data_IF_982122404586
#
_entry.id   IF_982122404586
#
_cell.length_a   1.000
_cell.length_b   1.000
_cell.length_c   1.000
_cell.angle_alpha   90.00
_cell.angle_beta   90.00
_cell.angle_gamma   90.00
#
_symmetry.space_group_name_H-M   'P 1'
#
loop_
_entity.id
_entity.type
_entity.pdbx_description
1 polymer ?
#
# COMPACT_ATOMS: atom_id res chain seq x y z
N UNK A 1 -51.94 -2.85 20.11
CA UNK A 1 -52.43 -1.80 19.51
C UNK A 1 -52.08 -2.47 17.57
N UNK A 2 -53.12 -3.46 16.99
CA UNK A 2 -52.97 -3.59 15.98
C UNK A 2 -51.49 -4.21 14.70
N UNK A 3 -51.50 -5.12 14.72
CA UNK A 3 -50.48 -5.70 13.51
C UNK A 3 -52.25 -5.53 12.03
N UNK A 4 -51.47 -4.79 11.32
CA UNK A 4 -51.89 -5.84 9.75
C UNK A 4 -51.04 -6.03 8.48
N UNK A 5 -50.76 -7.07 7.91
CA UNK A 5 -50.47 -7.06 7.04
C UNK A 5 -50.75 -6.40 5.48
N UNK A 6 -50.12 -6.43 3.80
CA UNK A 6 -49.88 -6.72 2.71
C UNK A 6 -50.27 -6.15 1.81
N UNK A 7 -49.25 -6.90 0.62
CA UNK A 7 -49.64 -6.49 -0.96
C UNK A 7 -49.39 -5.12 -1.33
N UNK A 8 -49.04 -4.71 -2.15
CA UNK A 8 -48.41 -5.54 -3.43
C UNK A 8 -49.04 -4.51 -4.62
N UNK A 9 -47.75 -3.99 -5.98
CA UNK A 9 -47.98 -3.85 -7.59
C UNK A 9 -47.81 -2.38 -7.22
N UNK A 10 -46.85 -1.96 -8.17
CA UNK A 10 -46.11 -1.69 -9.33
C UNK A 10 -47.28 -0.77 -10.29
N UNK A 11 -46.71 -0.05 -11.26
CA UNK A 11 -46.98 0.88 -12.40
C UNK A 11 -48.04 1.94 -11.91
N UNK A 12 -47.27 3.28 -12.12
CA UNK A 12 -47.50 4.20 -13.46
C UNK A 12 -46.26 4.98 -13.78
N UNK A 13 -45.98 5.40 -15.04
CA UNK A 13 -44.86 6.07 -15.80
C UNK A 13 -45.05 7.62 -14.99
N UNK A 14 -43.77 8.45 -15.16
CA UNK A 14 -43.85 9.60 -15.72
C UNK A 14 -42.27 9.75 -16.13
N UNK A 15 -42.59 10.18 -17.98
CA UNK A 15 -41.20 10.63 -18.47
C UNK A 15 -40.92 11.85 -17.64
N UNK A 16 -39.78 11.57 -17.61
CA UNK A 16 -39.03 13.28 -17.54
C UNK A 16 -37.33 12.53 -18.43
N UNK A 17 -37.39 12.34 -19.60
CA UNK A 17 -36.54 12.42 -20.30
C UNK A 17 -36.14 13.83 -20.46
N UNK A 18 -34.51 14.29 -20.40
CA UNK A 18 -33.57 15.35 -20.30
C UNK A 18 -33.13 16.19 -18.89
N UNK A 19 -32.12 16.31 -18.75
CA UNK A 19 -31.31 16.68 -17.46
C UNK A 19 -30.76 16.23 -16.92
N UNK A 20 -29.44 15.15 -17.13
CA UNK A 20 -28.54 14.60 -16.15
C UNK A 20 -27.53 14.72 -16.96
N UNK A 21 -26.68 15.63 -17.14
CA UNK A 21 -25.82 15.56 -17.87
C UNK A 21 -25.39 17.92 -18.15
N UNK A 22 -25.09 17.87 -16.40
CA UNK A 22 -24.36 19.44 -16.26
C UNK A 22 -23.69 19.68 -15.00
N UNK A 23 -23.13 18.46 -14.88
CA UNK A 23 -22.58 18.92 -13.37
C UNK A 23 -21.08 17.70 -13.45
N UNK A 24 -20.04 18.40 -14.46
CA UNK A 24 -18.74 17.90 -14.62
C UNK A 24 -17.93 19.37 -15.13
N UNK A 25 -18.63 20.50 -15.12
CA UNK A 25 -17.49 21.70 -15.98
C UNK A 25 -18.12 22.70 -14.41
N UNK A 26 -16.72 22.41 -12.82
CA UNK A 26 -16.84 23.53 -12.53
C UNK A 26 -15.07 23.75 -12.84
N UNK A 27 -15.05 25.16 -12.87
CA UNK A 27 -13.78 25.82 -14.12
C UNK A 27 -12.84 25.63 -12.80
N UNK A 28 -11.66 25.28 -13.47
CA UNK A 28 -10.35 25.33 -12.82
C UNK A 28 -10.01 26.60 -12.29
N UNK A 29 -10.61 27.48 -10.87
CA UNK A 29 -10.25 28.25 -10.53
C UNK A 29 -10.42 28.81 -9.41
N UNK A 30 -9.46 27.76 -8.45
CA UNK A 30 -9.10 28.14 -7.23
C UNK A 30 -7.61 27.41 -6.84
N UNK A 31 -6.71 27.50 -7.59
CA UNK A 31 -5.32 27.37 -7.06
C UNK A 31 -4.49 28.87 -7.27
N UNK A 32 -4.72 29.92 -6.83
CA UNK A 32 -4.02 31.07 -6.97
C UNK A 32 -3.78 31.04 -5.23
N UNK A 33 -3.16 30.22 -4.93
CA UNK A 33 -2.73 30.68 -3.44
C UNK A 33 -0.62 31.09 -3.90
N UNK A 34 -0.60 32.18 -4.00
CA UNK A 34 0.57 32.84 -3.50
C UNK A 34 2.04 32.37 -4.29
N UNK A 35 2.01 31.99 -5.94
CA UNK A 35 3.77 32.41 -6.29
C UNK A 35 4.18 33.59 -5.95
N UNK A 36 4.36 33.84 -4.87
CA UNK A 36 5.66 34.92 -4.74
C UNK A 36 6.86 34.40 -4.25
N UNK A 37 7.88 34.93 -5.41
CA UNK A 37 9.31 34.85 -5.70
C UNK A 37 9.95 34.01 -4.05
N UNK A 38 10.72 32.76 -4.71
CA UNK A 38 11.62 32.56 -3.72
C UNK A 38 12.75 31.97 -4.90
N UNK A 39 14.23 32.72 -5.32
CA UNK A 39 15.28 32.31 -5.94
C UNK A 39 15.46 31.20 -6.54
N UNK A 40 15.41 30.41 -7.02
CA UNK A 40 16.76 29.83 -8.10
C UNK A 40 17.40 28.92 -6.83
N UNK A 41 17.27 28.12 -6.09
CA UNK A 41 18.07 27.27 -5.33
C UNK A 41 17.93 25.95 -6.46
N UNK A 42 19.23 26.37 -7.54
CA UNK A 42 19.90 25.18 -7.72
C UNK A 42 19.90 24.17 -7.15
N UNK A 43 18.68 23.23 -6.94
CA UNK A 43 19.28 21.92 -6.97
C UNK A 43 20.32 21.36 -7.53
N UNK A 44 21.35 20.89 -6.60
CA UNK A 44 22.77 20.35 -7.34
C UNK A 44 22.13 19.03 -7.50
N UNK A 45 21.58 18.43 -8.87
CA UNK A 45 21.21 16.94 -8.72
C UNK A 45 22.30 16.48 -8.59
N UNK A 46 22.53 15.48 -7.92
CA UNK A 46 23.59 14.72 -8.01
C UNK A 46 23.24 14.17 -9.50
N UNK A 47 24.53 13.61 -9.98
CA UNK A 47 24.43 13.54 -11.72
C UNK A 47 24.34 11.95 -11.36
N UNK A 48 23.41 11.30 -10.84
CA UNK A 48 23.08 10.01 -10.99
C UNK A 48 22.71 10.08 -12.62
N UNK A 49 23.49 8.41 -13.19
CA UNK A 49 23.09 8.03 -14.57
C UNK A 49 22.95 6.50 -13.95
N UNK A 50 21.36 6.41 -14.56
CA UNK A 50 20.62 5.11 -14.54
C UNK A 50 21.25 4.15 -15.23
N UNK A 51 21.46 3.34 -15.53
CA UNK A 51 21.80 2.23 -16.25
C UNK A 51 21.09 1.78 -17.58
N UNK A 52 20.80 0.89 -18.33
CA UNK A 52 20.21 1.24 -19.72
C UNK A 52 19.14 0.06 -19.38
N UNK A 53 19.73 -0.71 -18.69
CA UNK A 53 18.92 -2.49 -18.44
C UNK A 53 17.54 -2.02 -17.49
N UNK A 54 18.10 -0.93 -16.48
CA UNK A 54 17.44 -0.68 -15.38
C UNK A 54 16.33 0.20 -15.91
N UNK A 55 16.86 1.19 -16.47
CA UNK A 55 15.43 2.00 -17.41
C UNK A 55 14.74 1.30 -18.58
N UNK A 56 15.07 0.06 -18.89
CA UNK A 56 13.99 -0.57 -19.32
C UNK A 56 13.49 -1.57 -18.54
N UNK A 57 13.90 -2.01 -17.52
CA UNK A 57 13.69 -2.89 -16.57
C UNK A 57 12.35 -1.61 -15.83
N UNK A 58 12.29 -0.88 -15.42
CA UNK A 58 11.45 0.44 -15.17
C UNK A 58 10.40 0.56 -15.79
N UNK A 59 10.40 0.90 -17.36
CA UNK A 59 9.75 1.39 -17.97
C UNK A 59 8.76 -0.07 -18.33
N UNK A 60 9.08 -0.85 -18.75
CA UNK A 60 8.35 -2.06 -19.13
C UNK A 60 7.77 -3.45 -17.92
N UNK A 61 8.16 -2.57 -16.39
CA UNK A 61 7.16 -3.14 -15.22
C UNK A 61 6.13 -2.21 -15.55
N UNK A 62 6.01 -0.82 -15.83
CA UNK A 62 4.76 -0.06 -15.89
C UNK A 62 4.11 0.88 -16.64
N UNK A 63 4.88 0.08 -17.56
CA UNK A 63 3.90 0.94 -19.31
C UNK A 63 4.06 -0.38 -20.49
N UNK A 64 2.95 -0.49 -20.46
CA UNK A 64 2.54 -1.40 -21.67
C UNK A 64 3.04 -1.61 -23.01
N UNK A 65 2.56 -0.25 -23.69
CA UNK A 65 3.67 0.11 -24.66
C UNK A 65 4.20 1.52 -24.48
N UNK A 66 5.12 1.51 -24.38
CA UNK A 66 6.41 2.71 -24.18
C UNK A 66 7.07 3.06 -25.50
N UNK A 67 7.00 4.33 -25.83
CA UNK A 67 7.21 5.38 -26.62
C UNK A 67 8.30 6.43 -26.01
N UNK A 68 9.67 6.47 -26.33
CA UNK A 68 10.71 7.62 -25.84
C UNK A 68 9.98 8.89 -26.53
N UNK A 69 9.51 9.65 -25.27
CA UNK A 69 9.11 11.06 -25.87
C UNK A 69 9.86 11.91 -26.35
N UNK A 70 10.05 12.61 -27.68
CA UNK A 70 11.04 13.59 -28.04
C UNK A 70 11.36 15.13 -27.48
N UNK A 71 10.56 15.06 -26.37
CA UNK A 71 10.19 16.72 -25.92
C UNK A 71 11.51 16.73 -24.69
N UNK A 72 11.73 15.75 -24.02
CA UNK A 72 12.98 16.51 -23.05
C UNK A 72 13.68 14.84 -23.05
N UNK A 73 14.81 15.23 -22.33
CA UNK A 73 16.06 14.12 -22.52
C UNK A 73 15.51 12.80 -22.81
N UNK A 74 16.12 11.97 -24.38
CA UNK A 74 15.22 11.37 -24.74
C UNK A 74 15.19 9.61 -24.17
N UNK A 75 16.16 9.71 -23.16
CA UNK A 75 16.03 8.11 -22.64
C UNK A 75 15.47 7.57 -21.08
N UNK A 76 14.82 8.99 -20.98
CA UNK A 76 14.04 8.88 -19.62
C UNK A 76 12.76 9.03 -19.25
N UNK A 77 12.32 9.64 -20.63
CA UNK A 77 10.46 9.90 -20.52
C UNK A 77 10.09 9.25 -21.64
N UNK A 78 9.07 8.57 -21.20
CA UNK A 78 8.13 7.67 -22.20
C UNK A 78 6.58 8.46 -22.68
N UNK A 79 6.41 8.05 -23.53
CA UNK A 79 4.33 8.13 -23.94
C UNK A 79 4.38 6.92 -23.29
N UNK A 80 3.12 6.21 -22.46
CA UNK A 80 2.28 5.11 -22.71
C UNK A 80 1.20 5.11 -22.59
N UNK A 81 0.60 4.20 -22.92
CA UNK A 81 -0.75 3.56 -23.42
C UNK A 81 -1.20 2.57 -22.52
N UNK A 82 -1.85 2.50 -21.24
CA UNK A 82 -2.37 1.08 -20.80
C UNK A 82 -3.74 0.68 -20.84
N UNK A 83 -3.89 -0.56 -21.64
CA UNK A 83 -5.34 -1.15 -21.57
C UNK A 83 -6.25 -1.47 -20.78
N UNK A 84 -7.38 -1.63 -20.43
CA UNK A 84 -8.34 -1.87 -19.07
C UNK A 84 -9.64 -1.76 -19.91
N UNK A 85 -10.28 -3.17 -19.25
CA UNK A 85 -11.63 -2.72 -19.54
C UNK A 85 -12.24 -2.01 -18.47
N UNK A 86 -13.69 -1.34 -19.11
CA UNK A 86 -14.24 -0.69 -18.10
C UNK A 86 -15.43 -1.50 -17.74
N UNK A 87 -16.56 -0.95 -17.17
CA UNK A 87 -17.50 -1.11 -15.95
C UNK A 87 -17.71 -2.35 -17.13
N UNK A 88 -18.39 -1.77 -18.30
CA UNK A 88 -19.65 -2.59 -19.25
C UNK A 88 -18.61 -3.50 -20.55
N UNK A 89 -17.42 -4.14 -20.44
CA UNK A 89 -16.43 -4.82 -20.72
C UNK A 89 -15.95 -4.26 -22.06
N UNK A 90 -16.14 -3.25 -21.91
CA UNK A 90 -15.45 -2.35 -23.40
C UNK A 90 -13.82 -1.98 -23.11
N UNK A 91 -12.75 -2.94 -24.05
CA UNK A 91 -11.77 -2.76 -23.75
C UNK A 91 -11.27 -0.82 -24.09
N UNK A 92 -10.84 -0.08 -23.12
CA UNK A 92 -10.67 1.20 -23.64
C UNK A 92 -9.11 0.78 -23.69
N UNK A 93 -8.43 2.94 -24.10
CA UNK A 93 -6.97 3.20 -23.49
C UNK A 93 -7.04 3.87 -22.65
N UNK A 94 -5.93 4.07 -22.16
CA UNK A 94 -5.56 5.43 -20.96
C UNK A 94 -3.78 5.79 -21.55
N UNK A 95 -4.08 7.05 -22.32
CA UNK A 95 -2.84 7.58 -22.37
C UNK A 95 -2.24 8.38 -21.07
N UNK A 96 -0.93 8.47 -20.71
CA UNK A 96 0.61 9.50 -19.47
C UNK A 96 1.36 8.90 -20.18
N UNK A 97 2.01 10.10 -19.13
CA UNK A 97 3.41 10.45 -19.72
C UNK A 97 4.23 9.18 -18.33
N UNK A 98 5.28 8.95 -18.13
CA UNK A 98 6.29 8.73 -17.63
C UNK A 98 7.42 8.57 -17.40
N UNK A 99 8.13 8.96 -16.54
CA UNK A 99 8.96 10.26 -16.37
C UNK A 99 10.28 9.71 -15.28
N UNK A 100 11.70 9.18 -15.34
CA UNK A 100 12.34 8.74 -14.24
C UNK A 100 13.40 9.76 -13.65
N UNK A 101 13.12 10.08 -12.67
CA UNK A 101 14.01 11.25 -12.04
C UNK A 101 14.75 10.32 -11.28
N UNK A 102 15.96 10.06 -11.32
CA UNK A 102 16.89 9.94 -10.43
C UNK A 102 17.78 10.84 -9.42
N UNK A 103 17.06 10.24 -8.22
CA UNK A 103 17.53 11.60 -7.08
C UNK A 103 19.02 11.43 -6.16
N UNK A 104 18.93 10.21 -5.98
CA UNK A 104 19.89 9.84 -5.01
C UNK A 104 20.70 8.35 -5.66
N UNK A 105 22.24 8.24 -5.10
CA UNK A 105 22.42 6.49 -5.24
C UNK A 105 23.67 6.61 -4.34
N UNK A 106 23.35 5.44 -3.25
CA UNK A 106 24.28 4.84 -2.08
C UNK A 106 23.92 3.54 -1.98
N UNK A 107 24.73 3.08 -1.04
CA UNK A 107 24.65 1.81 -0.32
C UNK A 107 23.90 1.60 0.77
N UNK A 108 22.76 1.45 0.79
CA UNK A 108 21.44 1.96 1.68
C UNK A 108 20.98 0.67 2.91
N UNK A 109 22.03 -0.83 2.04
CA UNK A 109 22.03 -2.20 2.99
C UNK A 109 23.03 -2.23 3.49
N UNK A 110 24.59 -1.62 3.41
CA UNK A 110 26.10 -1.56 3.54
C UNK A 110 26.09 -3.04 3.05
N UNK A 111 25.89 -3.26 1.61
CA UNK A 111 26.80 -4.55 1.18
C UNK A 111 27.67 -4.71 0.40
N UNK A 112 28.16 -3.04 0.01
CA UNK A 112 29.07 -2.74 -0.85
C UNK A 112 28.62 -2.50 -2.42
N UNK A 113 27.19 -2.62 -2.43
CA UNK A 113 26.60 -2.24 -3.40
C UNK A 113 26.26 -0.88 -3.56
N UNK A 114 25.91 -0.32 -4.69
CA UNK A 114 25.49 0.75 -4.68
C UNK A 114 24.30 0.96 -5.19
N UNK A 115 22.84 1.10 -4.19
CA UNK A 115 21.56 1.12 -4.63
C UNK A 115 21.25 2.52 -5.35
N UNK A 116 19.50 2.83 -5.60
CA UNK A 116 19.34 3.95 -6.48
C UNK A 116 18.05 4.62 -5.92
N UNK A 117 17.55 5.50 -5.30
CA UNK A 117 16.63 6.43 -4.93
C UNK A 117 16.03 6.83 -6.37
N UNK A 118 15.39 6.98 -7.25
CA UNK A 118 14.32 7.52 -7.98
C UNK A 118 13.00 7.83 -7.47
N UNK A 119 12.77 9.09 -8.48
CA UNK A 119 10.91 9.53 -8.77
C UNK A 119 10.66 8.83 -9.63
N UNK A 120 9.94 8.26 -10.23
CA UNK A 120 9.06 8.00 -11.13
C UNK A 120 7.51 8.46 -11.17
N UNK A 121 7.53 9.52 -12.16
CA UNK A 121 6.78 10.54 -12.70
C UNK A 121 5.38 9.63 -13.37
N UNK A 122 4.56 9.60 -12.96
CA UNK A 122 3.51 9.41 -13.58
C UNK A 122 2.42 10.03 -14.45
N UNK A 123 2.22 10.83 -15.11
CA UNK A 123 0.96 12.01 -15.48
C UNK A 123 0.41 11.46 -16.65
N UNK A 124 -1.34 11.44 -16.09
CA UNK A 124 -2.14 11.17 -17.24
C UNK A 124 -3.39 11.78 -16.04
N UNK A 125 -4.56 10.80 -17.03
CA UNK A 125 -6.17 11.40 -16.15
C UNK A 125 -6.60 11.23 -14.51
N UNK A 126 -5.71 10.38 -14.02
CA UNK A 126 -5.94 9.94 -12.77
C UNK A 126 -4.46 10.22 -11.41
N UNK A 127 -3.64 11.45 -12.31
CA UNK A 127 -2.19 11.56 -11.57
C UNK A 127 -1.46 10.22 -12.20
N UNK A 128 -2.10 9.60 -13.54
CA UNK A 128 -0.98 8.78 -13.78
C UNK A 128 -1.67 7.72 -14.96
N UNK A 129 -1.87 6.17 -14.61
CA UNK A 129 -2.46 5.38 -15.01
C UNK A 129 -3.27 4.84 -14.14
N UNK A 130 -4.56 3.64 -14.17
CA UNK A 130 -4.73 2.57 -12.96
C UNK A 130 -3.87 2.15 -12.25
N UNK A 131 -2.22 1.43 -12.86
CA UNK A 131 -1.01 0.53 -12.55
C UNK A 131 -0.17 1.67 -12.47
N UNK A 132 -0.48 2.96 -12.20
CA UNK A 132 1.09 3.86 -12.01
C UNK A 132 0.60 5.32 -11.62
N UNK A 133 1.27 5.47 -10.38
CA UNK A 133 1.14 6.63 -10.17
C UNK A 133 2.87 7.62 -9.69
N UNK A 134 2.85 8.63 -9.52
CA UNK A 134 3.75 9.64 -9.11
C UNK A 134 4.46 9.31 -7.36
N UNK A 135 5.31 8.37 -7.25
CA UNK A 135 6.32 7.31 -6.65
C UNK A 135 7.62 7.62 -6.23
N UNK A 136 8.02 7.42 -5.06
CA UNK A 136 9.54 7.80 -5.49
C UNK A 136 9.92 6.05 -4.45
N UNK A 137 10.91 5.38 -5.33
CA UNK A 137 11.32 4.29 -5.62
C UNK A 137 12.68 4.14 -4.59
N UNK A 138 12.84 3.10 -3.76
CA UNK A 138 14.31 2.95 -3.60
C UNK A 138 14.52 1.47 -3.69
N UNK A 139 15.42 1.45 -4.83
CA UNK A 139 16.03 0.37 -5.89
C UNK A 139 17.10 -0.55 -5.08
N UNK A 140 17.04 -1.62 -3.86
CA UNK A 140 18.27 -2.72 -3.17
C UNK A 140 18.70 -3.16 -4.94
N UNK A 141 19.90 -3.44 -4.69
CA UNK A 141 20.63 -3.67 -5.81
C UNK A 141 21.06 -4.75 -5.17
N UNK A 142 21.52 -5.98 -6.06
CA UNK A 142 22.63 -7.43 -5.69
C UNK A 142 23.97 -7.27 -6.62
N UNK A 143 25.07 -7.69 -6.48
CA UNK A 143 26.50 -7.73 -7.39
C UNK A 143 25.77 -8.23 -8.66
N UNK A 144 24.70 -8.41 -9.38
CA UNK A 144 25.10 -9.08 -10.58
C UNK A 144 24.19 -7.55 -11.02
N UNK A 145 23.61 -6.84 -10.29
CA UNK A 145 23.12 -5.18 -10.74
C UNK A 145 21.22 -6.02 -11.44
N UNK A 146 21.10 -7.01 -10.50
CA UNK A 146 19.43 -6.82 -10.61
C UNK A 146 18.71 -6.17 -9.16
N UNK A 147 17.47 -5.72 -9.69
CA UNK A 147 16.76 -5.56 -8.00
C UNK A 147 16.09 -6.76 -7.15
N UNK A 148 16.15 -6.65 -5.95
CA UNK A 148 16.66 -7.77 -5.07
C UNK A 148 15.60 -7.29 -4.46
N UNK A 149 14.78 -5.78 -4.03
CA UNK A 149 13.94 -5.61 -3.41
C UNK A 149 13.57 -3.88 -3.75
N UNK A 150 12.41 -3.63 -3.50
CA UNK A 150 11.98 -1.80 -3.78
C UNK A 150 11.29 -1.49 -2.87
N UNK A 151 11.29 -0.45 -2.33
CA UNK A 151 10.71 0.40 -0.93
C UNK A 151 9.41 1.35 -1.72
N UNK A 152 9.01 1.88 -1.73
CA UNK A 152 7.92 2.85 -2.30
C UNK A 152 7.33 4.03 -1.41
N UNK A 153 7.61 5.34 -1.67
CA UNK A 153 6.97 6.04 -0.84
C UNK A 153 5.80 6.41 -2.38
N UNK A 154 4.73 6.62 -2.01
CA UNK A 154 3.83 7.36 -2.87
C UNK A 154 3.59 8.42 -2.54
N UNK A 155 3.94 10.03 -3.54
CA UNK A 155 4.13 10.92 -3.66
C UNK A 155 2.19 11.37 -3.86
N UNK A 156 1.83 11.03 -4.77
CA UNK A 156 0.44 11.48 -5.29
C UNK A 156 -0.26 10.32 -5.92
N UNK A 157 -1.54 9.97 -5.34
CA UNK A 157 -2.51 9.42 -6.05
C UNK A 157 -4.18 9.56 -6.03
N UNK A 158 -5.30 10.21 -6.73
CA UNK A 158 -6.20 11.00 -6.37
C UNK A 158 -7.15 10.20 -5.27
N UNK A 159 -6.97 8.97 -4.65
CA UNK A 159 -7.86 8.50 -3.37
C UNK A 159 -6.76 8.34 -2.42
N UNK A 160 -5.45 8.59 -2.54
CA UNK A 160 -4.58 8.00 -1.40
C UNK A 160 -4.63 9.50 -0.36
N UNK A 161 -4.05 8.32 0.99
CA UNK A 161 -4.28 9.11 2.41
C UNK A 161 -3.53 10.37 2.15
N UNK A 162 -2.49 10.80 1.85
CA UNK A 162 -1.70 11.56 1.95
C UNK A 162 -1.16 12.20 0.22
N UNK A 163 -1.09 13.40 0.06
CA UNK A 163 -0.04 14.46 -0.53
C UNK A 163 1.04 14.36 -0.23
N UNK A 164 2.41 13.72 -1.15
CA UNK A 164 3.36 13.79 -0.28
C UNK A 164 4.26 14.90 -1.33
N UNK A 165 5.09 15.52 -0.73
CA UNK A 165 6.15 16.31 -1.30
C UNK A 165 7.70 16.07 -0.50
N UNK A 166 8.71 16.42 -1.25
CA UNK A 166 9.81 15.97 -0.67
C UNK A 166 11.02 16.90 -1.00
N UNK A 167 12.20 17.17 -0.81
CA UNK A 167 13.53 17.84 -0.67
C UNK A 167 14.95 16.77 -0.63
N UNK A 168 15.47 16.91 -1.87
CA UNK A 168 16.77 16.04 -1.35
C UNK A 168 18.02 17.01 -0.78
N UNK A 169 18.34 16.55 0.22
CA UNK A 169 19.43 16.96 1.15
C UNK A 169 20.85 15.91 1.02
N UNK A 170 21.72 16.37 0.10
CA UNK A 170 22.80 15.65 0.53
C UNK A 170 22.93 13.88 0.01
N UNK A 171 22.41 13.06 0.77
CA UNK A 171 22.10 11.51 0.63
C UNK A 171 21.11 11.22 1.04
N UNK A 172 20.09 12.17 1.14
CA UNK A 172 18.85 11.28 2.48
C UNK A 172 17.81 12.67 1.45
N UNK A 173 16.44 12.09 1.53
CA UNK A 173 15.70 12.56 1.21
C UNK A 173 14.43 12.98 2.25
N UNK A 174 14.16 13.76 2.33
CA UNK A 174 13.02 14.09 3.22
C UNK A 174 11.68 14.96 2.52
N UNK A 175 10.50 14.05 3.34
CA UNK A 175 9.29 14.12 2.92
C UNK A 175 8.54 14.83 3.84
N UNK A 176 7.78 15.21 3.15
CA UNK A 176 6.47 16.12 4.34
C UNK A 176 4.85 15.87 3.49
N UNK A 177 4.49 15.15 4.34
CA UNK A 177 2.58 14.71 3.67
C UNK A 177 1.46 15.03 4.30
N UNK A 178 0.75 15.56 4.03
CA UNK A 178 -0.55 16.25 3.70
C UNK A 178 -1.84 15.51 4.12
N UNK A 179 -2.67 15.40 4.76
CA UNK A 179 -4.11 14.71 4.42
C UNK A 179 -4.75 14.95 2.76
N UNK A 180 -4.70 14.10 1.94
CA UNK A 180 -5.02 14.20 0.70
C UNK A 180 -6.91 14.96 0.70
N UNK A 181 -7.19 16.20 0.18
CA UNK A 181 -8.07 17.08 0.28
C UNK A 181 -9.32 16.40 -0.32
N UNK A 182 -8.90 15.22 -1.25
CA UNK A 182 -10.03 14.22 -1.73
C UNK A 182 -10.66 12.85 -0.81
N UNK A 183 -9.05 12.63 -0.10
CA UNK A 183 -9.68 11.55 0.29
C UNK A 183 -10.33 12.06 1.70
N UNK A 184 -9.86 13.32 2.06
CA UNK A 184 -10.09 14.26 3.35
C UNK A 184 -10.26 15.67 3.86
N UNK A 185 -11.46 15.63 2.90
CA UNK A 185 -11.80 16.97 2.90
C UNK A 185 -12.05 17.68 4.06
N UNK A 186 -12.03 17.06 5.37
CA UNK A 186 -12.39 16.95 6.55
C UNK A 186 -11.27 17.90 7.22
N UNK A 187 -9.93 17.42 6.66
CA UNK A 187 -8.44 17.95 6.98
C UNK A 187 -8.63 19.81 6.89
N UNK A 188 -9.56 20.03 6.09
CA UNK A 188 -9.41 21.46 5.16
C UNK A 188 -10.43 22.46 5.88
N UNK A 189 -10.32 23.43 5.70
CA UNK A 189 -11.23 24.94 5.94
C UNK A 189 -11.06 26.10 5.28
N UNK A 190 -11.69 26.26 4.03
CA UNK A 190 -11.88 27.46 3.54
C UNK A 190 -10.36 27.23 2.35
N UNK A 191 -10.09 26.17 2.16
CA UNK A 191 -9.38 25.50 1.54
C UNK A 191 -7.80 25.46 2.35
N UNK A 192 -7.65 26.25 3.86
CA UNK A 192 -6.70 25.75 4.59
C UNK A 192 -6.10 24.72 5.19
N UNK A 193 -5.05 23.86 5.77
CA UNK A 193 -4.79 22.71 6.01
C UNK A 193 -5.37 23.19 7.67
N UNK A 194 -5.99 22.19 8.29
CA UNK A 194 -6.19 22.17 9.62
C UNK A 194 -5.23 21.32 10.36
N UNK A 195 -4.38 20.50 9.56
CA UNK A 195 -3.73 19.45 10.57
C UNK A 195 -1.94 19.80 10.23
N UNK A 196 -1.47 19.94 11.22
CA UNK A 196 0.07 20.41 11.11
C UNK A 196 0.60 18.88 9.63
N UNK A 197 1.61 18.89 9.25
CA UNK A 197 2.21 18.07 7.76
C UNK A 197 3.09 17.01 8.69
N UNK A 198 3.01 15.94 8.13
CA UNK A 198 4.08 14.87 9.06
C UNK A 198 4.93 14.95 8.36
N UNK A 199 5.98 15.12 9.04
CA UNK A 199 7.67 14.95 8.64
C UNK A 199 8.56 13.76 8.81
N UNK A 200 9.00 13.50 7.37
CA UNK A 200 10.17 11.99 7.69
C UNK A 200 11.32 11.86 7.33
N UNK A 201 11.86 10.98 7.25
CA UNK A 201 12.74 10.41 6.16
C UNK A 201 12.67 8.85 6.33
N UNK A 202 13.12 8.19 4.90
CA UNK A 202 13.83 6.86 5.33
C UNK A 202 14.93 6.56 5.77
N UNK A 203 15.18 5.89 6.44
CA UNK A 203 16.40 5.45 7.23
C UNK A 203 16.86 4.08 6.66
N UNK A 204 17.49 3.31 7.07
CA UNK A 204 18.20 1.80 6.86
C UNK A 204 18.91 1.38 7.67
N UNK A 205 18.11 0.03 8.13
CA UNK A 205 18.86 -0.80 9.49
C UNK A 205 18.85 -1.97 8.80
N UNK A 206 19.96 -2.56 8.54
CA UNK A 206 20.20 -3.79 8.14
C UNK A 206 19.50 -4.37 6.83
N UNK A 207 19.57 -3.22 5.94
CA UNK A 207 19.12 -3.09 4.99
C UNK A 207 17.33 -3.45 4.60
N UNK A 208 16.73 -2.83 6.31
CA UNK A 208 15.39 -2.54 5.53
C UNK A 208 14.75 -1.58 6.07
N UNK A 209 14.28 -0.83 5.23
CA UNK A 209 13.64 0.29 4.99
C UNK A 209 12.95 1.11 6.46
N UNK A 210 12.94 2.09 7.63
CA UNK A 210 12.55 2.46 8.56
C UNK A 210 12.41 4.12 8.44
N UNK A 211 11.11 4.59 8.98
CA UNK A 211 10.22 6.31 8.92
C UNK A 211 11.06 6.40 10.19
N UNK A 212 11.78 7.74 9.86
CA UNK A 212 12.04 8.61 11.43
C UNK A 212 10.95 8.77 11.68
N UNK A 213 9.53 8.80 11.05
CA UNK A 213 8.23 9.40 11.91
C UNK A 213 8.06 8.12 13.05
N UNK A 214 8.24 6.64 12.16
CA UNK A 214 7.63 5.45 13.08
C UNK A 214 8.59 5.45 14.45
N UNK A 215 10.13 5.58 14.01
CA UNK A 215 10.64 5.13 15.22
C UNK A 215 10.48 6.67 15.99
N UNK A 216 10.32 7.84 16.10
CA UNK A 216 9.98 8.98 17.02
C UNK A 216 8.61 8.86 17.81
N UNK A 217 7.26 8.22 16.56
CA UNK A 217 5.58 8.61 17.33
C UNK A 217 5.57 7.31 17.79
N UNK A 218 6.09 6.27 17.02
CA UNK A 218 5.06 4.97 17.55
C UNK A 218 5.77 3.95 18.88
N UNK A 219 4.76 3.78 19.63
CA UNK A 219 5.10 3.22 20.77
C UNK A 219 5.37 1.19 20.20
N UNK A 220 4.97 0.77 19.09
CA UNK A 220 5.60 -0.26 18.44
C UNK A 220 6.91 -0.56 18.10
N UNK A 221 7.39 0.99 17.68
CA UNK A 221 8.58 1.26 17.27
C UNK A 221 9.94 0.66 18.18
N UNK A 222 8.98 0.78 18.92
CA UNK A 222 10.30 0.63 20.76
C UNK A 222 10.45 -1.38 21.34
N UNK A 223 9.30 -1.50 20.35
CA UNK A 223 8.99 -3.24 21.09
C UNK A 223 9.77 -4.19 20.06
N UNK A 224 11.06 -4.64 21.33
CA UNK A 224 12.20 -5.55 20.92
C UNK A 224 11.95 -6.45 20.25
N UNK A 225 10.95 -7.43 20.35
CA UNK A 225 10.40 -8.86 19.37
C UNK A 225 9.20 -8.84 19.05
N UNK A 226 9.19 -8.56 17.66
CA UNK A 226 7.97 -8.27 16.64
C UNK A 226 7.68 -9.33 15.68
N UNK A 227 8.27 -10.97 16.14
CA UNK A 227 8.29 -12.31 15.36
C UNK A 227 6.87 -12.67 15.23
N UNK A 228 6.54 -12.82 14.21
CA UNK A 228 5.29 -13.35 14.22
C UNK A 228 5.05 -14.65 14.25
N UNK A 229 6.09 -15.69 13.36
CA UNK A 229 5.80 -17.25 12.73
C UNK A 229 7.32 -17.71 13.33
N UNK A 230 7.02 -19.22 13.73
CA UNK A 230 8.03 -19.85 13.88
C UNK A 230 9.12 -20.09 12.69
N UNK A 231 9.84 -19.19 12.03
CA UNK A 231 10.81 -19.27 10.83
C UNK A 231 11.94 -20.29 10.98
N UNK A 232 12.51 -20.81 11.92
CA UNK A 232 13.12 -22.14 11.96
C UNK A 232 12.68 -23.39 10.83
N UNK A 233 11.50 -23.25 10.74
CA UNK A 233 10.90 -24.00 9.73
C UNK A 233 11.17 -24.05 8.08
N UNK A 234 12.23 -23.17 8.09
CA UNK A 234 12.60 -22.47 6.42
C UNK A 234 11.55 -21.40 6.14
N UNK A 235 11.69 -20.38 6.90
CA UNK A 235 10.30 -19.34 6.75
C UNK A 235 11.23 -17.84 6.12
N UNK A 236 10.60 -17.03 5.76
CA UNK A 236 11.08 -15.70 5.30
C UNK A 236 10.67 -14.60 6.30
N UNK A 237 11.19 -13.13 6.39
CA UNK A 237 10.55 -12.17 6.80
C UNK A 237 11.11 -10.87 5.91
N UNK A 238 10.14 -10.21 5.61
CA UNK A 238 10.35 -8.82 5.13
C UNK A 238 9.92 -7.82 5.91
N UNK A 239 10.45 -6.58 5.94
CA UNK A 239 10.14 -5.30 6.60
C UNK A 239 9.72 -4.49 5.45
N UNK A 240 9.46 -3.37 5.54
CA UNK A 240 8.88 -2.36 4.85
C UNK A 240 7.81 -1.20 5.60
N UNK A 241 7.89 -0.48 4.80
CA UNK A 241 6.71 1.01 5.56
C UNK A 241 5.40 1.06 4.80
N UNK A 242 4.50 1.23 5.65
CA UNK A 242 3.26 1.71 5.34
C UNK A 242 3.16 2.45 4.51
N UNK A 243 2.54 2.38 3.21
CA UNK A 243 2.71 3.58 2.45
C UNK A 243 1.49 4.70 2.39
N UNK A 244 1.16 4.23 2.86
CA UNK A 244 -0.28 5.21 3.79
C UNK A 244 0.24 5.89 5.30
N UNK A 245 0.73 4.78 6.20
CA UNK A 245 0.66 5.36 7.55
C UNK A 245 2.05 5.37 7.94
N UNK A 246 2.87 5.24 7.00
CA UNK A 246 4.51 5.50 7.29
C UNK A 246 4.65 4.67 8.52
N UNK A 247 4.43 3.66 9.21
CA UNK A 247 4.52 2.94 10.22
C UNK A 247 5.48 1.37 9.11
N UNK A 248 6.32 1.14 10.33
CA UNK A 248 6.77 -0.38 9.56
C UNK A 248 5.77 -1.43 9.64
N UNK A 249 5.92 -2.50 8.65
CA UNK A 249 5.37 -3.06 8.38
C UNK A 249 6.02 -4.44 8.18
N UNK A 250 5.50 -5.87 8.73
CA UNK A 250 6.57 -7.01 8.98
C UNK A 250 5.69 -8.10 8.67
N UNK A 251 6.21 -8.64 7.29
CA UNK A 251 5.45 -9.90 6.95
C UNK A 251 6.80 -11.17 6.91
N UNK A 252 5.98 -12.26 7.54
CA UNK A 252 6.67 -12.86 7.54
C UNK A 252 5.81 -14.26 7.31
N UNK A 253 6.57 -15.49 6.39
CA UNK A 253 6.15 -16.25 5.63
C UNK A 253 6.43 -17.51 6.00
N UNK A 254 5.63 -19.13 5.86
CA UNK A 254 6.30 -20.57 5.84
C UNK A 254 5.19 -21.08 5.43
N UNK A 255 5.77 -22.58 4.85
CA UNK A 255 5.23 -23.70 4.37
C UNK A 255 4.97 -24.52 5.62
N UNK A 256 3.47 -24.60 6.03
CA UNK A 256 3.21 -26.10 6.83
C UNK A 256 2.44 -26.80 6.48
N UNK A 257 2.09 -27.54 7.16
CA UNK A 257 0.90 -28.71 6.83
C UNK A 257 0.06 -29.03 5.57
N UNK A 258 0.74 -28.35 3.95
CA UNK A 258 -0.32 -28.06 3.03
C UNK A 258 -0.31 -27.00 3.30
N UNK A 259 -0.47 -25.95 4.04
CA UNK A 259 -0.59 -24.31 3.96
C UNK A 259 0.54 -23.74 3.45
N UNK A 260 0.46 -22.48 2.79
CA UNK A 260 0.79 -21.19 2.84
C UNK A 260 0.06 -20.14 3.91
N UNK A 261 1.34 -19.91 5.12
CA UNK A 261 0.86 -19.18 5.86
C UNK A 261 1.80 -17.74 5.97
N UNK A 262 0.90 -16.50 5.65
CA UNK A 262 1.71 -15.07 5.76
C UNK A 262 0.80 -14.27 6.88
N UNK A 263 1.90 -13.90 7.46
CA UNK A 263 1.46 -13.36 8.81
C UNK A 263 2.17 -11.94 8.90
N UNK A 264 1.25 -10.79 8.84
CA UNK A 264 1.64 -9.38 8.71
C UNK A 264 1.68 -8.43 9.92
N UNK A 265 2.13 -8.08 10.71
CA UNK A 265 2.09 -7.28 11.42
C UNK A 265 2.67 -5.59 10.94
N UNK A 266 1.53 -4.76 11.56
CA UNK A 266 1.18 -3.15 11.46
C UNK A 266 0.33 -2.51 12.53
N UNK A 267 0.71 -1.45 12.66
CA UNK A 267 0.04 -0.31 13.83
C UNK A 267 1.32 0.71 14.19
N UNK A 268 1.09 1.52 14.89
CA UNK A 268 1.52 2.69 15.14
C UNK A 268 2.13 2.38 16.56
N UNK A 269 0.87 2.38 17.89
CA UNK A 269 0.36 2.42 19.30
C UNK A 269 -0.41 1.01 19.56
N UNK A 270 -1.24 0.82 18.86
CA UNK A 270 -1.68 -0.35 19.04
C UNK A 270 -1.02 -1.08 18.06
N UNK A 271 -0.64 -2.83 17.86
CA UNK A 271 -0.84 -3.81 16.90
C UNK A 271 -1.67 -4.44 16.17
N UNK A 272 -1.97 -4.49 14.86
CA UNK A 272 -2.71 -5.67 14.03
C UNK A 272 -1.91 -6.58 14.00
N UNK A 273 -2.19 -7.83 13.48
CA UNK A 273 -1.59 -8.74 12.95
C UNK A 273 -3.09 -9.85 12.38
N UNK A 274 -2.40 -9.65 10.88
CA UNK A 274 -2.99 -10.54 9.85
C UNK A 274 -2.17 -11.77 9.76
N UNK A 275 -2.88 -12.88 9.73
CA UNK A 275 -2.82 -14.38 9.13
C UNK A 275 -3.62 -14.90 7.53
N UNK A 276 -2.79 -14.62 6.67
CA UNK A 276 -3.22 -15.16 5.12
C UNK A 276 -2.72 -16.39 5.19
N UNK A 277 -3.96 -17.28 5.28
CA UNK A 277 -3.73 -18.74 5.25
C UNK A 277 -4.41 -19.19 3.70
N UNK A 278 -3.73 -19.85 2.60
CA UNK A 278 -4.36 -20.37 1.72
C UNK A 278 -3.40 -21.88 1.54
N UNK A 279 -4.27 -22.95 0.84
CA UNK A 279 -3.70 -24.08 0.65
C UNK A 279 -2.44 -24.06 -0.51
N UNK A 280 -1.58 -24.82 -0.07
CA UNK A 280 -0.58 -25.10 -1.34
C UNK A 280 -0.92 -25.65 -3.04
N UNK A 281 -0.63 -25.09 -3.82
CA UNK A 281 -0.94 -25.53 -5.25
C UNK A 281 -1.40 -26.78 -5.48
N UNK A 282 -2.49 -27.01 -5.87
CA UNK A 282 -3.24 -28.32 -6.12
C UNK A 282 -4.37 -28.89 -4.92
N UNK A 283 -3.86 -27.91 -3.28
CA UNK A 283 -4.93 -28.36 -2.24
C UNK A 283 -5.54 -27.99 -2.07
N UNK A 284 -6.86 -28.85 -1.36
CA UNK A 284 -8.13 -28.00 -0.62
C UNK A 284 -7.44 -27.07 0.11
N UNK A 285 -8.71 -26.19 0.73
CA UNK A 285 -8.40 -25.35 1.68
C UNK A 285 -8.91 -26.26 2.81
N UNK A 286 -7.81 -26.43 4.04
CA UNK A 286 -8.62 -27.42 5.29
C UNK A 286 -9.65 -26.49 5.94
N UNK A 287 -10.88 -27.43 6.81
CA UNK A 287 -11.33 -26.82 7.59
C UNK A 287 -10.79 -26.00 8.78
N UNK A 288 -11.54 -24.94 8.96
CA UNK A 288 -10.79 -23.70 10.32
C UNK A 288 -10.18 -24.46 11.18
N UNK A 289 -10.81 -25.61 12.24
CA UNK A 289 -10.36 -26.06 13.32
C UNK A 289 -8.82 -27.00 12.82
N UNK A 290 -8.66 -27.37 11.51
CA UNK A 290 -7.54 -28.29 11.14
C UNK A 290 -6.31 -26.86 11.01
N UNK A 291 -6.94 -25.83 10.04
CA UNK A 291 -5.93 -24.31 9.97
C UNK A 291 -5.69 -24.07 11.40
N UNK A 292 -6.37 -23.65 12.72
CA UNK A 292 -6.08 -23.37 14.14
C UNK A 292 -5.24 -24.81 14.54
N UNK A 293 -4.85 -25.43 14.43
CA UNK A 293 -4.59 -27.05 14.74
C UNK A 293 -2.50 -26.81 14.35
N UNK A 294 -2.79 -26.34 12.88
CA UNK A 294 -1.29 -26.24 12.58
C UNK A 294 -1.16 -24.57 12.87
N UNK A 295 -1.64 -23.63 12.39
CA UNK A 295 -1.13 -22.14 12.85
C UNK A 295 -0.42 -22.05 14.80
N UNK A 296 -1.26 -22.38 15.33
CA UNK A 296 -1.44 -22.64 17.01
C UNK A 296 -0.32 -22.70 17.18
N UNK A 297 0.82 -23.89 17.02
CA UNK A 297 2.08 -24.07 17.65
C UNK A 297 3.70 -23.28 16.67
N UNK A 298 2.77 -22.71 15.73
CA UNK A 298 4.03 -21.83 14.87
C UNK A 298 3.49 -20.61 15.16
N UNK A 299 2.67 -19.28 15.62
CA UNK A 299 2.51 -18.57 16.05
C UNK A 299 2.60 -18.38 16.70
N UNK A 300 3.52 -16.73 17.07
CA UNK A 300 3.68 -16.07 18.81
C UNK A 300 2.10 -16.11 19.06
N UNK A 301 1.08 -15.20 18.39
CA UNK A 301 -0.07 -14.87 18.72
C UNK A 301 -1.17 -16.08 19.63
N UNK A 302 -0.56 -17.04 20.32
CA UNK A 302 -0.54 -18.48 20.59
C UNK A 302 -2.49 -18.44 21.43
N UNK A 303 -2.30 -17.37 22.34
CA UNK A 303 -3.02 -17.30 23.41
C UNK A 303 -4.46 -16.89 22.78
N UNK A 304 -4.35 -15.85 21.52
CA UNK A 304 -5.65 -15.64 21.07
C UNK A 304 -6.20 -16.54 19.86
N UNK A 305 -4.95 -17.23 19.29
CA UNK A 305 -5.58 -17.95 18.56
C UNK A 305 -6.39 -19.52 19.42
N UNK A 306 -6.04 -19.87 20.69
CA UNK A 306 -6.53 -20.93 21.28
C UNK A 306 -8.14 -20.51 21.75
N UNK A 307 -7.95 -18.94 21.91
CA UNK A 307 -9.39 -18.46 22.30
C UNK A 307 -10.03 -18.89 21.07
N UNK A 308 -10.02 -18.77 20.22
CA UNK A 308 -10.53 -18.74 18.68
C UNK A 308 -11.15 -20.31 18.51
N UNK A 309 -9.71 -21.45 18.63
CA UNK A 309 -10.42 -22.54 18.50
C UNK A 309 -11.08 -23.17 19.76
N UNK A 310 -11.33 -22.28 20.84
CA UNK A 310 -12.21 -22.81 21.66
C UNK A 310 -13.94 -22.60 21.56
N UNK A 311 -13.28 -21.36 20.68
CA UNK A 311 -15.18 -20.35 20.23
C UNK A 311 -15.39 -21.61 19.13
N UNK A 312 -14.73 -21.92 18.17
CA UNK A 312 -14.85 -22.77 17.46
C UNK A 312 -15.16 -24.49 17.38
N UNK A 313 -14.66 -24.62 18.63
CA UNK A 313 -15.13 -26.36 19.51
C UNK A 313 -16.64 -25.61 19.68
N UNK A 314 -17.01 -25.39 20.56
CA UNK A 314 -18.73 -24.58 20.53
C UNK A 314 -19.08 -23.99 20.07
N UNK A 315 -19.15 -23.64 18.46
CA UNK A 315 -20.26 -23.47 17.61
C UNK A 315 -20.20 -22.12 17.68
N UNK A 316 -19.46 -21.26 18.66
CA UNK A 316 -20.21 -20.05 19.22
C UNK A 316 -19.75 -19.15 18.11
N UNK A 317 -18.14 -19.34 17.31
CA UNK A 317 -17.28 -18.25 16.32
C UNK A 317 -18.49 -18.27 15.38
N UNK A 318 -18.28 -16.47 15.10
CA UNK A 318 -19.10 -16.35 14.07
C UNK A 318 -18.66 -15.33 12.98
N UNK A 319 -18.40 -16.07 11.65
CA UNK A 319 -16.98 -15.45 10.68
C UNK A 319 -17.82 -14.11 10.21
N UNK A 320 -16.54 -13.13 9.87
CA UNK A 320 -17.20 -11.66 9.55
C UNK A 320 -17.56 -10.76 10.57
N UNK A 321 -17.42 -11.55 11.67
CA UNK A 321 -18.01 -10.41 13.10
C UNK A 321 -16.64 -10.22 14.07
N UNK A 322 -16.76 -8.98 14.64
CA UNK A 322 -16.04 -8.90 15.75
C UNK A 322 -15.89 -10.02 16.83
N UNK A 323 -14.96 -10.53 16.97
CA UNK A 323 -15.13 -11.21 18.41
C UNK A 323 -13.90 -10.88 19.62
N UNK A 324 -14.20 -10.55 20.60
CA UNK A 324 -13.50 -10.15 21.77
C UNK A 324 -12.99 -11.15 21.98
N UNK A 325 -11.38 -11.09 22.03
CA UNK A 325 -10.42 -12.16 22.86
C UNK A 325 -10.16 -11.55 24.28
N UNK A 326 -9.27 -12.30 24.49
CA UNK A 326 -8.73 -12.22 26.12
C UNK A 326 -7.46 -11.00 26.17
N UNK A 327 -7.70 -10.23 26.78
CA UNK A 327 -6.83 -9.01 27.60
C UNK A 327 -6.63 -7.50 26.49
N UNK A 328 -7.89 -7.34 25.86
CA UNK A 328 -7.93 -6.23 25.08
C UNK A 328 -7.37 -6.19 23.57
N UNK A 329 -7.95 -7.51 23.35
CA UNK A 329 -7.27 -8.32 21.78
C UNK A 329 -9.05 -8.20 21.14
N UNK A 330 -8.89 -7.88 19.99
CA UNK A 330 -10.65 -8.93 19.11
C UNK A 330 -9.79 -9.71 18.44
N UNK A 331 -10.54 -10.13 17.34
CA UNK A 331 -10.26 -10.60 16.22
C UNK A 331 -11.54 -10.68 15.00
N UNK A 332 -11.44 -11.17 14.06
CA UNK A 332 -12.28 -11.08 12.60
C UNK A 332 -11.30 -12.02 11.78
N UNK A 333 -12.25 -13.49 11.58
CA UNK A 333 -12.09 -14.15 10.88
C UNK A 333 -13.23 -14.69 9.99
N UNK A 334 -12.38 -14.16 8.33
CA UNK A 334 -13.07 -14.28 7.22
C UNK A 334 -12.49 -15.78 6.64
N UNK A 335 -13.40 -16.12 5.66
CA UNK A 335 -13.37 -17.93 4.91
C UNK A 335 -14.31 -17.70 3.94
N UNK A 336 -12.77 -17.65 2.63
CA UNK A 336 -13.48 -17.26 1.25
C UNK A 336 -13.02 -18.62 0.64
N UNK A 337 -14.21 -19.53 0.23
CA UNK A 337 -13.73 -21.09 -0.23
C UNK A 337 -14.49 -21.17 -1.93
N UNK A 338 -14.86 -19.86 -2.33
CA UNK A 338 -15.60 -20.10 -3.33
C UNK A 338 -14.62 -18.99 -4.44
N UNK A 339 -13.43 -17.95 -4.07
CA UNK A 339 -12.56 -17.23 -4.95
C UNK A 339 -11.67 -18.46 -5.64
N UNK A 340 -11.47 -17.97 -6.85
CA UNK A 340 -10.09 -18.47 -7.65
C UNK A 340 -8.81 -18.66 -6.22
N UNK A 341 -8.66 -18.13 -5.60
CA UNK A 341 -7.50 -18.33 -4.78
C UNK A 341 -8.44 -18.26 -3.45
N UNK A 342 -8.84 -19.99 -2.91
CA UNK A 342 -9.86 -20.39 -1.32
C UNK A 342 -8.73 -19.64 -0.35
N UNK A 343 -9.06 -18.88 0.80
CA UNK A 343 -7.94 -18.58 1.62
C UNK A 343 -9.08 -18.25 2.85
N UNK A 344 -7.91 -18.66 4.06
CA UNK A 344 -8.83 -17.51 5.49
C UNK A 344 -7.66 -16.63 5.74
N UNK A 345 -8.31 -15.50 6.30
CA UNK A 345 -7.73 -14.34 6.72
C UNK A 345 -8.45 -14.51 8.57
N UNK A 346 -7.20 -14.53 9.26
CA UNK A 346 -7.47 -14.54 10.63
C UNK A 346 -6.78 -12.80 10.87
N UNK A 347 -7.45 -11.79 11.41
CA UNK A 347 -7.40 -10.40 11.99
C UNK A 347 -7.43 -10.20 12.95
N UNK A 348 -6.20 -10.54 14.01
CA UNK A 348 -5.99 -9.79 15.19
C UNK A 348 -5.71 -8.59 15.41
N UNK A 349 -6.18 -8.04 16.21
CA UNK A 349 -6.35 -6.37 16.90
C UNK A 349 -6.17 -5.70 18.09
N UNK A 350 -5.36 -5.15 18.51
CA UNK A 350 -5.29 -4.89 20.11
C UNK A 350 -6.05 -3.76 20.27
N UNK A 351 -6.88 -3.38 21.23
CA UNK A 351 -8.18 -2.52 21.46
C UNK A 351 -7.57 -1.71 22.56
N UNK A 352 -8.19 -0.65 22.71
CA UNK A 352 -7.35 0.52 24.01
C UNK A 352 -8.47 -0.12 25.02
#
# INVERSE_FOLDING_TARGET
MTMFRYLGLRYLELRYLGILLLLSIMPLSLAEASTKDNNDTSNKTNNVVLPKWLIVELVEKRCSSPEPSPKVSPDLEYDCSDKYEDADGEEQSMGYSLRLLPLIKEDFNRDGVEDIALEVESMGPLGGSVYSNSTIYYLLLNKNKSIINEHEILLYAPFSEHIVEYEVKGKQIYYSAVPNYRSHPEAYEDGELLESSLEFTVNWERGNPVSSYYQDNCRLSRTKDKSLLDLSLGGTSQKDIDMHEYTQVITESIQANRLSIEATLSGCDLSSVSYNIKPQQGKSLPVFSEVLKTLIPLAHHTKQLKTLQTLEKRSSLKFAERILLYSGWQAIVHVDREDKTPHILIVIEQTE
#
